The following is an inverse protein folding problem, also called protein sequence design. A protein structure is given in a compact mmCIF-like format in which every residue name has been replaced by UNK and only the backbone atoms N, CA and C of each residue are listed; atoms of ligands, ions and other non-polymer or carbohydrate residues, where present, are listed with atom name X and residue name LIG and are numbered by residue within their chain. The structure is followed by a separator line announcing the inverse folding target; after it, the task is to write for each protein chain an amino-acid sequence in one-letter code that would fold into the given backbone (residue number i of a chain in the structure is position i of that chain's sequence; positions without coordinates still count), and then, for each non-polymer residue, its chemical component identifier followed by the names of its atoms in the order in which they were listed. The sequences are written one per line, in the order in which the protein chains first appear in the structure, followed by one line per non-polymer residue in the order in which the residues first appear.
data_IF_142258310164
#
_entry.id   IF_142258310164
#
_cell.length_a   1.000
_cell.length_b   1.000
_cell.length_c   1.000
_cell.angle_alpha   90.00
_cell.angle_beta   90.00
_cell.angle_gamma   90.00
#
_symmetry.space_group_name_H-M   'P 1'
#
loop_
_entity.id
_entity.type
_entity.pdbx_description
1 polymer ?
#
# COMPACT_ATOMS: atom_id res chain seq x y z
N UNK A 1 17.32 -2.13 -23.35
CA UNK A 1 16.49 -3.00 -24.01
C UNK A 1 16.14 -3.94 -22.66
N UNK A 2 15.82 -3.46 -21.41
CA UNK A 2 15.86 -4.67 -19.91
C UNK A 2 14.93 -4.91 -19.45
N UNK A 3 13.51 -4.15 -20.35
CA UNK A 3 12.47 -4.20 -19.05
C UNK A 3 11.56 -5.63 -19.47
N UNK A 4 12.32 -6.47 -20.74
CA UNK A 4 11.48 -7.67 -21.09
C UNK A 4 11.92 -8.90 -20.47
N UNK A 5 12.51 -8.74 -18.94
CA UNK A 5 13.56 -10.24 -18.46
C UNK A 5 13.03 -9.70 -16.59
N UNK A 6 12.49 -8.87 -16.43
CA UNK A 6 11.87 -8.62 -15.06
C UNK A 6 9.85 -9.40 -14.74
N UNK A 7 10.76 -10.56 -14.73
CA UNK A 7 9.74 -11.39 -14.33
C UNK A 7 9.55 -10.57 -12.91
N UNK A 8 7.84 -10.08 -13.44
CA UNK A 8 6.80 -9.35 -11.69
C UNK A 8 6.64 -10.95 -10.76
N UNK A 9 7.14 -12.01 -10.98
CA UNK A 9 6.55 -13.27 -10.48
C UNK A 9 7.60 -13.13 -9.18
N UNK A 10 8.31 -12.54 -9.10
CA UNK A 10 9.53 -12.02 -7.98
C UNK A 10 9.66 -10.91 -7.15
N UNK A 11 8.48 -10.66 -6.62
CA UNK A 11 8.53 -9.41 -5.94
C UNK A 11 10.29 -8.74 -5.12
N UNK A 12 10.54 -9.38 -4.68
CA UNK A 12 12.05 -9.45 -4.24
C UNK A 12 13.04 -9.19 -5.20
N UNK A 13 13.15 -9.27 -6.48
CA UNK A 13 14.30 -9.30 -7.51
C UNK A 13 13.91 -7.77 -7.85
N UNK A 14 12.33 -7.28 -8.00
CA UNK A 14 11.48 -6.42 -8.57
C UNK A 14 12.06 -5.05 -7.85
N UNK A 15 12.03 -5.38 -6.14
CA UNK A 15 12.50 -4.48 -5.20
C UNK A 15 13.96 -4.03 -5.41
N UNK A 16 15.21 -5.19 -5.37
CA UNK A 16 16.32 -4.90 -5.24
C UNK A 16 16.67 -4.26 -6.89
N UNK A 17 15.93 -4.32 -7.68
CA UNK A 17 15.94 -3.62 -9.10
C UNK A 17 15.81 -2.16 -9.16
N UNK A 18 14.59 -1.97 -8.27
CA UNK A 18 14.60 -0.57 -8.24
C UNK A 18 15.41 0.06 -7.42
N UNK A 19 15.27 -0.24 -6.14
CA UNK A 19 16.72 -0.12 -5.49
C UNK A 19 17.91 0.57 -5.80
N UNK A 20 18.05 -0.18 -7.07
CA UNK A 20 19.34 0.44 -8.01
C UNK A 20 19.47 1.71 -8.52
N UNK A 21 20.85 2.17 -7.99
CA UNK A 21 21.34 3.75 -8.32
C UNK A 21 21.05 4.45 -9.62
N UNK A 22 19.87 3.54 -10.74
CA UNK A 22 20.48 3.92 -12.49
C UNK A 22 18.93 4.19 -12.93
N UNK A 23 17.82 4.43 -12.21
CA UNK A 23 16.87 4.82 -12.74
C UNK A 23 16.15 6.16 -12.52
N UNK A 24 15.94 7.14 -13.31
CA UNK A 24 15.26 8.07 -13.01
C UNK A 24 13.68 7.18 -12.40
N UNK A 25 13.85 8.65 -11.33
CA UNK A 25 12.67 7.92 -10.00
C UNK A 25 11.06 7.98 -10.50
N UNK A 26 10.89 8.96 -11.73
CA UNK A 26 9.68 9.22 -11.91
C UNK A 26 9.60 8.98 -13.48
N UNK A 27 10.13 7.90 -14.01
CA UNK A 27 9.87 7.21 -15.26
C UNK A 27 8.37 6.32 -15.51
N UNK A 28 7.46 6.65 -16.57
CA UNK A 28 6.33 5.59 -16.52
C UNK A 28 6.25 4.24 -16.19
N UNK A 29 7.65 3.58 -16.43
CA UNK A 29 8.06 2.24 -16.14
C UNK A 29 8.10 2.03 -14.76
N UNK A 30 8.93 3.09 -14.12
CA UNK A 30 8.57 2.77 -12.43
C UNK A 30 7.06 3.07 -11.66
N UNK A 31 6.42 3.68 -12.57
CA UNK A 31 5.34 3.93 -12.16
C UNK A 31 4.80 2.83 -11.97
N UNK A 32 4.48 1.92 -13.33
CA UNK A 32 4.20 0.74 -13.58
C UNK A 32 4.67 -0.15 -12.67
N UNK A 33 5.38 -0.13 -12.62
CA UNK A 33 6.23 -1.38 -11.57
C UNK A 33 5.63 -1.14 -10.48
N UNK A 34 6.04 -0.19 -9.72
CA UNK A 34 5.44 0.52 -8.27
C UNK A 34 4.05 -0.01 -8.11
N UNK A 35 3.29 0.36 -9.04
CA UNK A 35 1.62 -0.16 -9.21
C UNK A 35 1.44 -1.57 -9.04
N UNK A 36 2.14 -2.59 -9.70
CA UNK A 36 2.19 -3.60 -10.15
C UNK A 36 2.29 -4.42 -8.62
N UNK A 37 3.77 -4.15 -7.74
CA UNK A 37 4.19 -4.28 -6.52
C UNK A 37 3.21 -4.36 -5.36
N UNK A 38 2.50 -3.03 -5.64
CA UNK A 38 1.43 -2.55 -4.57
C UNK A 38 0.02 -3.83 -5.10
N UNK A 39 -0.26 -4.00 -5.50
CA UNK A 39 -1.24 -5.33 -6.15
C UNK A 39 -0.81 -6.82 -5.56
N UNK A 40 0.64 -6.90 -5.84
CA UNK A 40 0.92 -8.44 -5.47
C UNK A 40 1.32 -8.42 -4.01
N UNK A 41 1.60 -7.90 -3.09
CA UNK A 41 2.72 -7.54 -1.79
C UNK A 41 1.30 -7.51 -1.33
N UNK A 42 1.00 -8.55 -0.20
CA UNK A 42 -0.34 -8.81 0.72
C UNK A 42 -1.23 -9.12 0.19
N UNK A 43 -1.10 -9.53 -1.43
CA UNK A 43 -2.15 -10.83 -1.85
C UNK A 43 -1.82 -11.88 -2.49
N UNK A 44 -0.54 -11.76 -3.11
CA UNK A 44 0.02 -13.23 -3.89
C UNK A 44 0.37 -14.12 -3.09
N UNK A 45 -0.01 -15.40 -2.76
CA UNK A 45 0.98 -16.62 -2.05
C UNK A 45 2.58 -16.50 -2.30
N UNK A 46 2.89 -16.78 -0.90
CA UNK A 46 4.27 -16.22 -1.04
C UNK A 46 5.01 -14.97 -0.36
N UNK A 47 3.81 -14.01 -0.45
CA UNK A 47 3.65 -12.66 -0.03
C UNK A 47 2.60 -12.07 0.11
N UNK A 48 1.67 -12.67 0.79
CA UNK A 48 0.46 -12.25 2.06
C UNK A 48 1.21 -11.87 3.23
N UNK A 49 0.17 -10.38 3.92
CA UNK A 49 0.54 -9.63 4.34
C UNK A 49 1.04 -10.04 6.01
N UNK A 50 1.43 -11.17 5.98
CA UNK A 50 1.47 -12.19 7.13
C UNK A 50 2.85 -12.70 6.48
N UNK A 51 3.08 -13.18 5.61
CA UNK A 51 4.48 -13.85 5.36
C UNK A 51 5.34 -12.53 4.35
N UNK A 52 4.76 -11.23 4.22
CA UNK A 52 5.83 -9.95 4.07
C UNK A 52 6.60 -9.79 5.30
N UNK A 53 7.90 -9.31 4.65
CA UNK A 53 9.77 -9.11 5.65
C UNK A 53 9.28 -7.81 6.28
N UNK A 54 9.27 -6.68 7.45
CA UNK A 54 9.35 -5.72 7.54
C UNK A 54 9.78 -4.82 6.08
N UNK A 55 10.97 -5.05 5.64
CA UNK A 55 11.64 -4.56 4.33
C UNK A 55 10.55 -4.35 3.25
N UNK A 56 10.08 -5.59 2.75
CA UNK A 56 9.04 -5.54 1.97
C UNK A 56 7.67 -4.87 2.00
N UNK A 57 7.18 -4.47 3.77
CA UNK A 57 6.23 -4.06 4.48
C UNK A 57 6.24 -2.13 3.86
N UNK A 58 7.46 -1.92 3.90
CA UNK A 58 7.62 -0.50 4.17
C UNK A 58 8.15 -0.25 2.70
N UNK A 59 8.61 -1.34 1.53
CA UNK A 59 8.57 -0.93 0.05
C UNK A 59 7.53 -0.87 -0.16
N UNK A 60 6.07 -1.61 0.34
CA UNK A 60 4.94 -1.62 -0.34
C UNK A 60 4.40 0.14 0.01
N UNK A 61 5.03 0.40 1.45
CA UNK A 61 3.88 1.85 1.79
C UNK A 61 4.77 3.04 0.80
N UNK A 62 6.08 2.86 0.74
CA UNK A 62 6.28 3.50 -0.19
C UNK A 62 6.29 3.76 -2.26
N UNK A 63 5.88 2.36 -2.27
CA UNK A 63 5.24 1.98 -3.66
C UNK A 63 3.79 2.97 -3.35
N UNK A 64 3.31 2.64 -2.44
CA UNK A 64 1.63 3.74 -2.13
C UNK A 64 2.09 4.92 -2.64
N UNK A 65 2.69 5.55 -1.79
CA UNK A 65 2.79 6.89 -1.65
C UNK A 65 3.55 7.75 -2.64
N UNK A 66 4.16 6.89 -3.45
CA UNK A 66 4.56 7.54 -4.69
C UNK A 66 4.02 7.34 -5.78
N UNK A 67 3.03 6.08 -6.30
CA UNK A 67 1.29 5.96 -6.88
C UNK A 67 1.04 7.52 -6.65
N UNK A 68 0.78 7.42 -5.51
CA UNK A 68 -0.44 8.79 -5.10
C UNK A 68 0.47 10.18 -5.06
N UNK A 69 1.89 10.39 -4.97
CA UNK A 69 1.99 11.41 -5.52
C UNK A 69 2.30 11.58 -7.17
N UNK A 70 2.36 10.42 -8.01
CA UNK A 70 1.94 10.58 -9.19
C UNK A 70 0.71 11.11 -9.65
N UNK A 71 -0.02 10.60 -9.03
CA UNK A 71 -1.82 10.55 -9.07
C UNK A 71 -1.73 12.04 -8.70
N UNK A 72 -1.49 13.18 -7.69
CA UNK A 72 -1.64 14.32 -7.62
C UNK A 72 -0.93 14.87 -7.92
N UNK A 73 0.28 14.55 -8.68
CA UNK A 73 0.85 15.98 -9.29
C UNK A 73 0.32 16.19 -10.82
N UNK A 74 -0.28 14.92 -11.67
CA UNK A 74 -1.24 14.70 -12.65
C UNK A 74 -2.75 15.00 -12.44
N UNK A 75 -2.52 15.68 -11.22
CA UNK A 75 -3.86 16.19 -11.03
C UNK A 75 -5.36 15.22 -11.26
N UNK A 76 -5.06 13.81 -11.29
CA UNK A 76 -6.41 13.25 -11.00
C UNK A 76 -6.84 13.46 -9.86
N UNK A 77 -8.26 13.74 -9.94
CA UNK A 77 -9.05 13.83 -9.28
C UNK A 77 -9.48 12.28 -8.12
N UNK A 78 -10.94 12.59 -7.76
CA UNK A 78 -11.37 11.30 -7.15
C UNK A 78 -11.26 9.82 -8.64
N UNK A 79 -10.68 9.41 -8.41
CA UNK A 79 -10.93 7.93 -9.36
C UNK A 79 -10.53 6.89 -8.45
N UNK A 80 -11.26 5.96 -9.18
CA UNK A 80 -11.41 4.44 -8.63
C UNK A 80 -9.41 4.05 -8.10
N UNK A 81 -8.77 4.07 -9.22
CA UNK A 81 -7.26 3.86 -8.70
C UNK A 81 -6.44 4.67 -8.03
N UNK A 82 -7.25 5.82 -7.50
CA UNK A 82 -6.20 6.22 -6.18
C UNK A 82 -7.29 5.94 -4.85
N UNK A 83 -8.30 5.67 -5.11
CA UNK A 83 -9.04 5.12 -4.14
C UNK A 83 -8.75 3.78 -3.57
N UNK A 84 -8.57 3.25 -4.30
CA UNK A 84 -7.60 1.57 -4.25
C UNK A 84 -6.53 1.94 -3.37
N UNK A 85 -5.35 2.35 -4.16
CA UNK A 85 -4.20 2.49 -3.35
C UNK A 85 -3.98 3.00 -2.19
N UNK A 86 -5.16 4.10 -1.76
CA UNK A 86 -5.28 4.57 -0.42
C UNK A 86 -5.36 3.20 -0.14
N UNK A 87 -6.80 2.56 -0.06
CA UNK A 87 -6.80 1.25 0.57
C UNK A 87 -5.61 -0.04 0.92
N UNK A 88 -4.82 0.18 -0.27
CA UNK A 88 -3.39 -0.64 0.36
C UNK A 88 -2.48 -0.12 1.08
N UNK A 89 -2.82 1.64 1.20
CA UNK A 89 -1.24 1.73 1.73
C UNK A 89 -2.12 2.16 3.01
N UNK A 90 -3.39 1.92 3.45
CA UNK A 90 -4.02 1.88 4.66
C UNK A 90 -4.24 0.42 5.56
N UNK A 91 -3.97 -0.54 4.95
CA UNK A 91 -3.60 -1.91 5.00
C UNK A 91 -2.34 -2.15 5.41
N UNK A 92 -1.03 -1.68 4.72
CA UNK A 92 -0.20 -1.62 5.04
C UNK A 92 0.64 -0.46 6.34
N UNK A 93 -0.31 0.60 6.59
CA UNK A 93 0.14 1.16 8.23
C UNK A 93 -0.53 0.18 9.23
N UNK A 94 -1.85 -0.54 8.89
CA UNK A 94 -2.45 -0.93 9.76
C UNK A 94 -1.49 -2.50 10.45
N UNK A 95 -1.25 -2.74 8.90
CA UNK A 95 -0.71 -4.20 9.33
C UNK A 95 0.97 -3.75 10.30
N UNK A 96 1.56 -2.56 9.94
CA UNK A 96 3.02 -2.00 10.42
C UNK A 96 2.51 -1.64 12.33
N UNK A 97 1.26 -0.78 12.56
CA UNK A 97 0.62 -1.18 13.80
C UNK A 97 0.49 -1.93 14.51
N UNK A 98 -0.48 -3.27 14.05
CA UNK A 98 0.11 -4.57 14.59
C UNK A 98 0.61 -4.98 14.85
N UNK A 99 2.09 -4.94 14.40
CA UNK A 99 3.43 -5.70 14.35
C UNK A 99 4.16 -5.17 15.44
N UNK A 100 4.16 -3.88 15.71
CA UNK A 100 4.10 -2.81 16.59
C UNK A 100 3.81 -3.22 18.00
N UNK A 101 2.43 -3.24 17.98
CA UNK A 101 1.66 -3.52 19.28
C UNK A 101 2.06 -4.64 19.55
N UNK A 102 2.38 -5.92 18.59
CA UNK A 102 3.02 -7.23 19.43
C UNK A 102 4.27 -6.86 20.17
N UNK A 103 4.90 -5.88 19.67
CA UNK A 103 6.14 -5.26 19.93
C UNK A 103 5.85 -4.76 21.95
N UNK A 104 4.88 -3.94 21.91
CA UNK A 104 4.42 -3.93 23.12
C UNK A 104 4.35 -1.60 22.76
N UNK A 105 4.79 -1.75 21.67
CA UNK A 105 4.63 0.03 21.29
C UNK A 105 3.61 0.46 20.02
N UNK A 106 2.92 1.53 20.60
CA UNK A 106 1.28 1.94 20.14
C UNK A 106 1.87 3.51 19.15
N UNK A 107 1.73 3.29 17.97
CA UNK A 107 2.49 4.76 17.28
C UNK A 107 1.07 5.54 17.00
N UNK A 108 0.69 6.04 18.02
CA UNK A 108 -0.69 6.87 17.56
C UNK A 108 -1.02 7.58 16.68
N UNK A 109 0.70 8.44 15.81
CA UNK A 109 0.54 8.82 14.44
C UNK A 109 0.45 8.56 13.40
N UNK A 110 1.17 7.03 13.09
CA UNK A 110 0.25 6.32 12.14
C UNK A 110 -1.19 5.88 12.03
N UNK A 111 -1.63 5.50 13.85
CA UNK A 111 -2.90 5.37 13.67
C UNK A 111 -3.88 6.30 12.97
N UNK A 112 -3.10 7.48 13.44
CA UNK A 112 -4.18 8.65 12.95
C UNK A 112 -4.36 8.96 11.36
N UNK A 113 -3.14 9.09 10.93
CA UNK A 113 -2.95 8.69 9.11
C UNK A 113 -3.45 7.69 8.72
N UNK A 114 -3.68 6.37 9.33
CA UNK A 114 -4.36 5.02 8.19
C UNK A 114 -5.90 5.61 8.61
N UNK A 115 -6.33 6.22 10.09
CA UNK A 115 -8.03 6.51 9.97
C UNK A 115 -7.70 7.17 8.53
N UNK A 116 -7.29 8.84 8.84
CA UNK A 116 -7.45 9.91 7.64
C UNK A 116 -7.54 9.11 6.04
N UNK A 117 -6.56 8.32 5.85
CA UNK A 117 -6.63 7.42 4.52
C UNK A 117 -7.62 6.60 4.06
N UNK A 118 -7.93 5.76 5.42
CA UNK A 118 -9.42 5.36 4.92
C UNK A 118 -10.85 6.00 4.94
N UNK A 119 -10.94 7.37 5.19
CA UNK A 119 -11.71 8.42 5.52
C UNK A 119 -11.71 8.76 3.83
N UNK A 120 -10.51 9.39 3.52
CA UNK A 120 -10.56 9.90 2.40
C UNK A 120 -10.60 8.52 1.05
N UNK A 121 -9.95 7.35 1.59
CA UNK A 121 -10.60 6.14 0.02
C UNK A 121 -12.00 5.66 0.40
N UNK A 122 -12.61 5.59 1.29
CA UNK A 122 -14.00 5.59 1.72
C UNK A 122 -14.82 7.04 0.41
N UNK A 123 -14.47 8.08 0.76
CA UNK A 123 -15.26 9.04 -0.18
C UNK A 123 -15.05 8.78 -1.25
N UNK A 124 -13.62 8.41 -1.74
CA UNK A 124 -13.12 7.79 -3.47
C UNK A 124 -14.15 6.74 -3.84
N UNK A 125 -14.31 5.99 -2.85
CA UNK A 125 -14.45 4.70 -3.39
C UNK A 125 -16.26 4.66 -3.06
N UNK A 126 -17.09 5.80 -2.52
CA UNK A 126 -18.02 5.30 -1.84
C UNK A 126 -19.40 4.59 -3.32
N UNK A 127 -19.36 4.86 -4.29
CA UNK A 127 -20.03 4.56 -5.31
C UNK A 127 -19.67 2.89 -6.12
N UNK A 128 -18.22 2.79 -5.68
CA UNK A 128 -17.98 1.25 -5.93
C UNK A 128 -18.43 0.27 -5.42
N UNK A 129 -19.37 -0.46 -6.21
CA UNK A 129 -19.84 -1.84 -5.78
C UNK A 129 -18.94 -2.81 -5.00
N UNK A 130 -17.70 -2.92 -5.77
CA UNK A 130 -16.66 -3.94 -6.46
C UNK A 130 -15.93 -3.74 -5.18
N UNK A 131 -15.87 -2.64 -4.64
CA UNK A 131 -14.82 -1.77 -3.36
C UNK A 131 -15.56 -2.01 -2.07
N UNK A 132 -16.96 -1.70 -1.81
CA UNK A 132 -17.28 -2.66 -0.31
C UNK A 132 -17.15 -2.82 0.56
N UNK A 133 -17.23 -4.45 0.00
CA UNK A 133 -16.41 -5.11 0.58
C UNK A 133 -15.46 -4.75 1.24
N UNK A 134 -14.19 -4.74 0.37
CA UNK A 134 -13.14 -4.38 1.41
C UNK A 134 -13.16 -3.27 2.10
N UNK A 135 -13.31 -1.94 1.90
CA UNK A 135 -13.97 -0.89 2.41
C UNK A 135 -14.15 -1.33 4.14
N UNK A 136 -15.60 -2.32 4.29
CA UNK A 136 -16.21 -2.34 5.12
C UNK A 136 -15.15 -3.40 6.02
N UNK A 137 -14.10 -4.40 5.70
CA UNK A 137 -13.42 -5.19 5.97
C UNK A 137 -12.27 -4.23 6.87
N UNK A 138 -12.11 -3.33 6.15
CA UNK A 138 -10.41 -2.33 6.72
C UNK A 138 -11.24 -1.22 7.60
N UNK A 139 -12.53 -1.58 7.83
CA UNK A 139 -12.96 -0.22 8.74
C UNK A 139 -13.41 -1.44 9.82
N UNK A 140 -13.67 -2.55 9.73
CA UNK A 140 -13.52 -3.23 10.78
C UNK A 140 -12.16 -4.00 11.75
N UNK A 141 -11.05 -4.16 10.64
CA UNK A 141 -9.75 -4.22 10.97
C UNK A 141 -8.99 -2.79 11.71
N UNK A 142 -9.03 -1.48 11.70
CA UNK A 142 -9.11 -0.49 11.95
C UNK A 142 -9.67 0.05 13.59
N UNK A 143 -10.66 -0.88 13.68
CA UNK A 143 -11.23 -0.78 14.88
C UNK A 143 -10.89 -1.49 15.87
N UNK A 144 -10.45 -3.06 15.48
CA UNK A 144 -9.67 -4.15 16.07
C UNK A 144 -8.47 -3.19 16.54
N UNK A 145 -7.81 -2.94 15.64
CA UNK A 145 -6.34 -2.25 16.29
C UNK A 145 -6.41 -1.43 17.08
N UNK A 146 -7.60 -0.68 16.72
CA UNK A 146 -7.61 0.77 17.96
C UNK A 146 -8.19 -0.12 19.10
N UNK A 147 -9.10 -0.89 19.39
CA UNK A 147 -9.37 -1.56 20.38
C UNK A 147 -7.85 -1.94 21.17
N UNK A 148 -7.23 -2.84 20.56
CA UNK A 148 -6.27 -3.20 21.34
C UNK A 148 -5.26 -2.45 21.91
N UNK A 149 -4.89 -0.87 21.50
CA UNK A 149 -4.13 -0.01 21.90
C UNK A 149 -4.49 1.23 22.87
N UNK A 150 -6.23 0.75 23.39
CA UNK A 150 -6.92 1.48 24.32
C UNK A 150 -6.37 0.45 25.09
#
# INVERSE_FOLDING_TARGET
MVLQTLSVAQPPAVAQWLAGQHMPAQGQVVVQLKTRLVWQLGHDAGFTWQELSQEMLDLKETCCRDVLLVLNTLRFGHCRMKGLILLELHGSLCEKQKRKHLGGVTDQITMEEARAILATARTILQDDAAAQTELNLQTEEQQRIEALST
#
